data_IF_037675779259
#
_entry.id   IF_037675779259
#
_cell.length_a   1.000
_cell.length_b   1.000
_cell.length_c   1.000
_cell.angle_alpha   90.00
_cell.angle_beta   90.00
_cell.angle_gamma   90.00
#
_symmetry.space_group_name_H-M   'P 1'
#
loop_
_entity.id
_entity.type
_entity.pdbx_description
1 polymer ?
#
# COMPACT_ATOMS: atom_id res chain seq x y z
N UNK A 1 24.03 30.39 9.50
CA UNK A 1 24.89 29.09 10.04
C UNK A 1 25.13 28.47 8.55
N UNK A 2 26.79 28.32 8.70
CA UNK A 2 27.39 27.82 7.78
C UNK A 2 27.49 26.03 7.26
N UNK A 3 27.51 25.92 6.10
CA UNK A 3 27.56 24.33 5.64
C UNK A 3 28.69 23.52 6.22
N UNK A 4 29.61 24.36 6.82
CA UNK A 4 30.98 23.68 7.35
C UNK A 4 30.33 22.49 8.95
N UNK A 5 29.32 22.43 9.03
CA UNK A 5 28.86 21.87 10.42
C UNK A 5 28.42 20.57 9.96
N UNK A 6 28.32 20.07 8.69
CA UNK A 6 27.70 18.83 8.40
C UNK A 6 28.63 17.92 8.32
N UNK A 7 30.27 17.90 8.66
CA UNK A 7 30.62 16.44 8.03
C UNK A 7 31.65 16.30 9.62
N UNK A 8 30.85 15.59 10.60
CA UNK A 8 31.22 14.61 11.32
C UNK A 8 30.70 13.34 11.55
N UNK A 9 29.19 12.97 11.27
CA UNK A 9 28.78 11.52 11.49
C UNK A 9 28.74 10.77 10.45
N UNK A 10 29.83 10.58 9.67
CA UNK A 10 29.95 9.14 8.72
C UNK A 10 30.77 8.32 9.60
N UNK A 11 29.42 7.24 9.57
CA UNK A 11 29.80 6.30 10.33
C UNK A 11 30.56 4.83 9.51
N UNK A 12 31.48 5.13 10.14
CA UNK A 12 32.42 3.55 9.48
C UNK A 12 31.66 2.30 8.89
N UNK A 13 31.09 2.03 7.73
CA UNK A 13 30.43 0.37 7.92
C UNK A 13 31.61 -0.89 8.05
N UNK A 14 31.53 -1.17 9.37
CA UNK A 14 32.12 -2.44 9.31
C UNK A 14 31.91 -3.35 8.35
N UNK A 15 33.16 -3.82 7.82
CA UNK A 15 32.95 -4.69 6.77
C UNK A 15 32.55 -6.14 7.41
N UNK A 16 30.86 -6.71 7.04
CA UNK A 16 30.82 -7.95 7.84
C UNK A 16 31.16 -8.92 6.90
N UNK A 17 32.65 -9.75 7.52
CA UNK A 17 32.68 -11.02 7.07
C UNK A 17 32.44 -11.90 7.71
N UNK A 18 31.00 -12.38 7.43
CA UNK A 18 30.25 -13.82 8.09
C UNK A 18 30.20 -14.28 6.90
N UNK A 19 31.39 -15.51 6.48
CA UNK A 19 30.92 -16.23 5.30
C UNK A 19 29.71 -16.92 5.75
N UNK A 20 28.85 -16.51 5.26
CA UNK A 20 27.77 -17.47 4.87
C UNK A 20 28.40 -18.70 3.88
N UNK A 21 27.53 -19.55 3.84
CA UNK A 21 27.81 -20.84 3.08
C UNK A 21 26.61 -20.33 2.22
N UNK A 22 27.31 -20.89 0.92
CA UNK A 22 25.97 -21.33 -0.20
C UNK A 22 24.89 -22.17 0.38
N UNK A 23 25.32 -22.88 1.16
CA UNK A 23 23.68 -23.61 1.35
C UNK A 23 22.90 -23.21 2.41
N UNK A 24 23.88 -22.56 3.41
CA UNK A 24 23.05 -21.44 4.80
C UNK A 24 22.28 -20.66 3.96
N UNK A 25 22.77 -19.86 3.08
CA UNK A 25 21.72 -18.92 2.11
C UNK A 25 20.64 -19.36 0.81
N UNK A 26 20.71 -20.71 1.15
CA UNK A 26 19.75 -21.55 0.21
C UNK A 26 18.88 -22.24 1.29
N UNK A 27 19.30 -22.32 2.06
CA UNK A 27 18.34 -22.91 3.58
C UNK A 27 17.22 -21.53 4.08
N UNK A 28 18.38 -20.64 4.16
CA UNK A 28 17.33 -19.43 4.65
C UNK A 28 16.34 -18.94 3.52
N UNK A 29 16.74 -18.72 2.25
CA UNK A 29 16.06 -18.36 1.01
C UNK A 29 14.62 -19.32 1.09
N UNK A 30 14.97 -20.99 1.38
CA UNK A 30 13.82 -21.75 1.11
C UNK A 30 12.62 -21.21 2.43
N UNK A 31 13.73 -21.19 3.88
CA UNK A 31 12.71 -21.01 4.97
C UNK A 31 11.66 -19.31 4.87
N UNK A 32 12.22 -18.34 4.21
CA UNK A 32 11.77 -17.30 4.27
C UNK A 32 10.70 -17.47 2.77
N UNK A 33 10.55 -18.08 2.02
CA UNK A 33 9.71 -18.60 0.99
C UNK A 33 8.57 -19.19 1.51
N UNK A 34 8.90 -20.08 2.57
CA UNK A 34 7.82 -20.82 2.99
C UNK A 34 7.21 -20.16 4.61
N UNK A 35 7.57 -18.57 4.64
CA UNK A 35 6.83 -17.33 5.21
C UNK A 35 7.42 -18.03 7.00
N UNK A 36 8.50 -19.00 6.99
CA UNK A 36 9.00 -19.36 7.84
C UNK A 36 10.35 -18.69 8.70
N UNK A 37 10.13 -17.33 9.65
CA UNK A 37 10.91 -16.51 10.28
C UNK A 37 12.10 -17.63 10.44
N UNK A 38 13.95 -17.23 10.41
CA UNK A 38 14.71 -17.88 10.34
C UNK A 38 15.12 -18.39 11.92
N UNK A 39 14.91 -19.09 12.80
CA UNK A 39 15.08 -19.50 14.04
C UNK A 39 16.56 -18.82 14.29
N UNK A 40 16.98 -17.72 14.68
CA UNK A 40 18.24 -17.61 14.97
C UNK A 40 18.80 -18.40 16.04
N UNK A 41 19.35 -19.18 14.96
CA UNK A 41 20.59 -20.28 15.82
C UNK A 41 21.44 -19.49 16.83
N UNK A 42 21.43 -19.28 18.18
CA UNK A 42 22.06 -17.83 19.40
C UNK A 42 23.89 -18.36 19.54
N UNK A 43 24.00 -18.22 17.99
CA UNK A 43 25.63 -18.87 18.69
C UNK A 43 26.17 -17.24 18.58
N UNK A 44 26.61 -16.30 19.59
CA UNK A 44 27.23 -15.48 19.62
C UNK A 44 27.48 -14.44 19.13
N UNK A 45 26.62 -13.06 19.65
CA UNK A 45 27.23 -11.84 19.50
C UNK A 45 27.50 -11.44 18.23
N UNK A 46 26.09 -10.84 17.75
CA UNK A 46 25.79 -8.92 17.26
C UNK A 46 24.35 -9.33 17.17
N UNK A 47 23.48 -8.46 17.74
CA UNK A 47 21.99 -7.87 17.86
C UNK A 47 22.34 -6.75 16.29
N UNK A 48 21.92 -7.13 15.04
CA UNK A 48 21.59 -6.03 14.38
C UNK A 48 19.97 -5.82 14.89
N UNK A 49 19.27 -4.64 15.58
CA UNK A 49 18.17 -4.35 15.27
C UNK A 49 17.72 -3.92 13.37
N UNK A 50 17.29 -4.89 12.60
CA UNK A 50 16.43 -4.61 11.59
C UNK A 50 15.41 -4.22 11.95
N UNK A 51 15.50 -2.62 11.55
CA UNK A 51 14.36 -2.00 11.65
C UNK A 51 13.34 -2.16 9.92
N UNK A 52 12.03 -2.93 11.05
CA UNK A 52 11.40 -3.52 10.28
C UNK A 52 10.60 -2.39 9.31
N UNK A 53 10.49 -1.71 8.50
CA UNK A 53 9.18 -0.84 7.83
C UNK A 53 7.98 -1.89 8.00
N UNK A 54 6.99 -1.97 8.96
CA UNK A 54 6.08 -2.51 9.79
C UNK A 54 4.99 -2.52 8.33
N UNK A 55 4.91 -2.91 7.19
CA UNK A 55 4.02 -2.95 6.48
C UNK A 55 3.90 -3.99 5.47
N UNK A 56 3.46 -5.57 5.27
CA UNK A 56 3.25 -6.38 4.02
C UNK A 56 3.23 -7.73 4.33
N UNK A 57 3.30 -8.37 5.65
CA UNK A 57 2.65 -9.75 6.36
C UNK A 57 1.54 -10.00 5.94
N UNK A 58 0.66 -9.71 4.82
CA UNK A 58 -0.75 -10.33 5.21
C UNK A 58 -0.74 -11.97 4.37
N UNK A 59 -0.76 -12.92 5.32
CA UNK A 59 -1.20 -14.42 5.02
C UNK A 59 -1.95 -14.45 6.42
N UNK A 60 -2.32 -14.29 6.61
CA UNK A 60 -3.75 -14.16 7.24
C UNK A 60 -4.83 -15.16 7.23
N UNK A 61 -5.25 -16.09 7.13
CA UNK A 61 -6.30 -16.39 6.15
C UNK A 61 -7.27 -16.10 7.08
N UNK A 62 -8.51 -15.36 6.36
CA UNK A 62 -9.68 -14.59 6.90
C UNK A 62 -10.44 -15.11 7.95
N UNK A 63 -10.24 -14.67 8.91
CA UNK A 63 -11.69 -14.91 9.94
C UNK A 63 -11.68 -13.85 10.49
N UNK A 64 -11.38 -12.81 9.43
CA UNK A 64 -11.78 -11.47 10.05
C UNK A 64 -13.16 -10.83 9.54
N UNK A 65 -13.99 -10.05 10.45
CA UNK A 65 -15.29 -9.81 10.00
C UNK A 65 -15.46 -8.83 8.54
N UNK A 66 -16.05 -9.46 7.39
CA UNK A 66 -15.86 -8.79 6.13
C UNK A 66 -16.06 -7.25 6.36
N UNK A 67 -14.94 -6.64 6.12
CA UNK A 67 -15.26 -5.31 6.51
C UNK A 67 -15.78 -4.53 5.30
N UNK A 68 -17.04 -3.87 5.39
CA UNK A 68 -17.80 -3.74 4.56
C UNK A 68 -17.30 -2.75 3.44
N UNK A 69 -16.45 -2.04 3.75
CA UNK A 69 -15.62 -0.98 2.51
C UNK A 69 -13.97 -1.83 2.11
N UNK A 70 -13.59 -1.91 1.00
CA UNK A 70 -12.91 -2.36 0.49
C UNK A 70 -12.23 -0.68 -0.28
N UNK A 71 -10.66 -0.75 -0.13
CA UNK A 71 -9.76 0.51 -0.70
C UNK A 71 -9.86 0.64 -2.10
N UNK A 72 -10.07 1.26 -2.68
CA UNK A 72 -9.96 1.71 -4.26
C UNK A 72 -8.96 2.86 -4.49
N UNK A 73 -8.09 2.74 -5.36
CA UNK A 73 -7.58 3.86 -6.15
C UNK A 73 -7.27 3.93 -7.44
N UNK A 74 -8.00 5.17 -7.88
CA UNK A 74 -8.70 5.55 -9.24
C UNK A 74 -7.59 6.97 -9.69
N UNK A 75 -7.55 7.23 -11.01
CA UNK A 75 -6.68 8.24 -11.57
C UNK A 75 -8.35 9.05 -12.29
N UNK A 76 -7.74 10.30 -11.71
CA UNK A 76 -9.00 11.04 -12.39
C UNK A 76 -8.06 12.54 -12.93
N UNK A 77 -9.07 12.87 -13.89
CA UNK A 77 -8.68 14.26 -14.34
C UNK A 77 -8.69 15.26 -12.84
N UNK A 78 -7.55 16.64 -13.18
CA UNK A 78 -7.63 17.30 -12.22
C UNK A 78 -9.27 18.50 -12.43
N UNK A 79 -9.68 18.02 -13.47
CA UNK A 79 -11.28 19.06 -13.75
C UNK A 79 -11.94 17.91 -12.90
N UNK A 80 -12.08 16.70 -13.20
CA UNK A 80 -13.09 15.83 -12.29
C UNK A 80 -12.59 16.04 -10.51
N UNK A 81 -11.46 16.48 -10.39
CA UNK A 81 -11.13 15.67 -8.85
C UNK A 81 -11.50 17.61 -8.49
N UNK A 82 -11.30 18.24 -8.83
CA UNK A 82 -12.33 20.11 -8.41
C UNK A 82 -13.39 19.58 -8.39
N UNK A 83 -14.14 19.63 -9.49
CA UNK A 83 -15.54 19.28 -9.43
C UNK A 83 -16.28 18.23 -8.10
N UNK A 84 -15.39 16.88 -7.59
CA UNK A 84 -15.62 16.17 -6.87
C UNK A 84 -15.25 17.09 -5.57
N UNK A 85 -14.75 17.86 -5.52
CA UNK A 85 -14.33 18.46 -4.56
C UNK A 85 -15.59 19.70 -4.09
N UNK A 86 -15.62 21.05 -5.22
CA UNK A 86 -17.06 21.58 -4.76
C UNK A 86 -18.62 20.97 -4.65
N UNK A 87 -18.18 19.91 -5.49
CA UNK A 87 -19.86 19.40 -4.79
C UNK A 87 -19.81 18.63 -3.50
N UNK A 88 -18.40 18.30 -3.26
CA UNK A 88 -18.34 18.00 -1.29
C UNK A 88 -18.70 18.65 -0.60
N UNK A 89 -17.98 19.86 -1.04
CA UNK A 89 -18.40 21.04 -0.01
C UNK A 89 -19.60 22.06 0.00
N UNK A 90 -20.21 21.42 -0.92
CA UNK A 90 -21.72 22.59 -1.27
C UNK A 90 -22.49 21.42 -0.68
N UNK A 91 -22.29 20.35 -0.87
CA UNK A 91 -23.03 19.34 -0.31
C UNK A 91 -22.80 18.70 1.27
N UNK A 92 -22.15 19.29 1.76
CA UNK A 92 -21.42 18.41 3.32
C UNK A 92 -20.94 16.85 3.61
N UNK A 93 -20.87 16.87 2.26
CA UNK A 93 -20.70 15.47 2.38
C UNK A 93 -19.41 14.88 2.26
N UNK A 94 -18.67 13.87 2.50
CA UNK A 94 -17.49 13.46 2.52
C UNK A 94 -17.08 13.03 0.74
N UNK A 95 -16.00 12.98 -0.09
CA UNK A 95 -15.79 12.66 -1.39
C UNK A 95 -16.36 11.04 -1.84
N UNK A 96 -15.97 10.49 -0.64
CA UNK A 96 -15.98 9.19 -0.80
C UNK A 96 -17.21 8.47 -0.80
N UNK A 97 -18.08 9.00 -0.18
CA UNK A 97 -19.47 8.95 -0.21
C UNK A 97 -20.20 9.86 -1.11
N UNK A 98 -20.09 10.88 -1.58
CA UNK A 98 -20.53 11.06 -2.75
C UNK A 98 -20.52 10.17 -4.20
N UNK A 99 -19.04 9.49 -4.19
CA UNK A 99 -18.31 8.59 -5.12
C UNK A 99 -19.34 7.31 -4.88
N UNK A 100 -19.75 6.92 -3.57
CA UNK A 100 -20.50 5.63 -3.35
C UNK A 100 -22.30 6.10 -3.77
N UNK A 101 -22.19 6.85 -3.62
CA UNK A 101 -23.67 7.82 -3.58
C UNK A 101 -24.20 7.59 -5.41
N UNK A 102 -22.80 8.37 -6.05
CA UNK A 102 -22.94 8.52 -8.12
C UNK A 102 -23.16 7.31 -8.14
N UNK A 103 -22.00 6.35 -8.17
CA UNK A 103 -22.31 4.65 -8.31
C UNK A 103 -23.57 3.89 -8.45
N UNK A 104 -24.22 4.12 -6.64
CA UNK A 104 -25.12 3.56 -6.70
C UNK A 104 -26.72 4.07 -7.34
N UNK A 105 -26.54 5.69 -7.46
CA UNK A 105 -27.71 6.03 -8.26
C UNK A 105 -27.44 6.08 -9.70
N UNK A 106 -26.19 5.51 -10.27
CA UNK A 106 -26.23 4.82 -11.56
C UNK A 106 -26.87 3.46 -11.77
N UNK A 107 -26.35 2.87 -10.86
CA UNK A 107 -26.56 1.76 -11.09
C UNK A 107 -28.13 1.08 -10.66
N UNK A 108 -28.89 2.07 -9.52
CA UNK A 108 -30.67 2.08 -9.86
C UNK A 108 -31.34 2.49 -10.87
N UNK A 109 -30.69 3.16 -11.95
CA UNK A 109 -31.16 3.59 -13.00
C UNK A 109 -31.76 2.69 -14.02
N UNK A 110 -32.85 2.72 -14.67
CA UNK A 110 -33.43 1.89 -15.68
C UNK A 110 -32.37 1.71 -16.54
N UNK A 111 -32.44 0.34 -16.92
CA UNK A 111 -31.44 -0.44 -17.98
C UNK A 111 -31.37 0.20 -19.28
N UNK A 112 -32.17 1.05 -19.62
CA UNK A 112 -32.12 1.81 -21.28
C UNK A 112 -31.56 3.03 -20.75
N UNK A 113 -32.09 3.51 -19.81
CA UNK A 113 -31.38 4.65 -19.91
C UNK A 113 -29.89 4.69 -19.31
N UNK A 114 -29.56 3.66 -18.82
CA UNK A 114 -28.31 3.62 -18.59
C UNK A 114 -27.48 3.37 -19.84
N UNK A 115 -27.82 2.36 -20.60
CA UNK A 115 -27.27 2.51 -21.72
C UNK A 115 -27.05 3.64 -22.53
N UNK A 116 -28.19 4.03 -22.82
CA UNK A 116 -27.99 5.33 -23.07
C UNK A 116 -27.19 6.33 -23.09
N UNK A 117 -26.72 6.81 -21.32
CA UNK A 117 -25.62 7.22 -20.90
C UNK A 117 -24.62 6.62 -21.44
N UNK A 118 -24.31 5.40 -20.68
CA UNK A 118 -22.71 4.45 -21.73
C UNK A 118 -22.70 4.78 -22.69
N UNK A 119 -23.37 4.61 -23.82
CA UNK A 119 -23.16 5.35 -24.89
C UNK A 119 -22.66 6.69 -25.21
N UNK A 120 -23.15 7.29 -24.45
CA UNK A 120 -22.14 8.91 -24.68
C UNK A 120 -20.93 8.29 -24.40
N UNK A 121 -20.40 7.56 -23.50
CA UNK A 121 -19.21 8.09 -22.95
C UNK A 121 -18.36 7.08 -23.95
N UNK A 122 -18.58 6.57 -24.98
CA UNK A 122 -17.84 5.67 -26.22
C UNK A 122 -17.82 6.85 -27.13
N UNK A 123 -18.51 7.94 -27.42
CA UNK A 123 -18.56 8.73 -28.04
C UNK A 123 -17.51 10.10 -28.19
N UNK A 124 -16.92 9.83 -27.36
CA UNK A 124 -15.43 11.11 -26.72
C UNK A 124 -13.97 9.98 -27.15
#
# INVERSE_FOLDING_TARGET
>A
MGLADLKKNYTQSKKVTAQLSLDDFIEAANLYAMGQAPEVRQTTAQLVPFIRPAQGAQNKQDNRPHEPFRKATFTLSESAISQLADLASECEIAKSKLVRFLIEHHYALPVHERKQKEQSLYRD
#
